data_IF_480480707674
#
_entry.id   IF_480480707674
#
_cell.length_a   1.000
_cell.length_b   1.000
_cell.length_c   1.000
_cell.angle_alpha   90.00
_cell.angle_beta   90.00
_cell.angle_gamma   90.00
#
_symmetry.space_group_name_H-M   'P 1'
#
loop_
_entity.id
_entity.type
_entity.pdbx_description
1 polymer ?
#
# COMPACT_ATOMS: atom_id res chain seq x y z
N UNK A 1 71.66 -13.34 27.26
CA UNK A 1 72.92 -12.51 27.10
C UNK A 1 72.67 -11.99 25.94
N UNK A 2 72.76 -11.32 25.81
CA UNK A 2 72.86 -9.76 23.97
C UNK A 2 71.68 -10.23 23.04
N UNK A 3 71.25 -8.73 23.02
CA UNK A 3 70.41 -7.93 21.71
C UNK A 3 69.34 -9.03 20.75
N UNK A 4 67.94 -8.18 20.87
CA UNK A 4 67.75 -6.79 19.94
C UNK A 4 68.25 -6.63 18.51
N UNK A 5 66.85 -6.39 18.09
CA UNK A 5 67.12 -6.06 16.72
C UNK A 5 66.46 -6.98 15.52
N UNK A 6 65.68 -6.32 14.62
CA UNK A 6 64.95 -5.31 14.24
C UNK A 6 63.50 -5.41 13.41
N UNK A 7 62.85 -4.88 13.12
CA UNK A 7 61.48 -4.51 12.37
C UNK A 7 61.65 -5.08 11.08
N UNK A 8 61.12 -5.58 10.30
CA UNK A 8 60.88 -5.39 8.84
C UNK A 8 59.93 -5.35 8.13
N UNK A 9 58.74 -4.80 7.93
CA UNK A 9 57.84 -4.83 7.29
C UNK A 9 57.94 -5.13 5.73
N UNK A 10 57.31 -5.98 5.35
CA UNK A 10 57.38 -6.44 3.79
C UNK A 10 56.06 -7.35 3.47
N UNK A 11 54.69 -6.22 3.41
CA UNK A 11 54.61 -6.36 1.97
C UNK A 11 54.63 -7.56 1.09
N UNK A 12 53.25 -8.23 1.50
CA UNK A 12 53.09 -9.49 0.96
C UNK A 12 51.23 -9.83 0.71
N UNK A 13 50.66 -9.34 -0.31
CA UNK A 13 49.43 -9.13 -0.34
C UNK A 13 49.36 -10.21 -1.15
N UNK A 14 48.52 -11.60 -1.03
CA UNK A 14 48.43 -12.50 -2.11
C UNK A 14 46.47 -13.15 -1.35
N UNK A 15 45.81 -12.58 -1.08
CA UNK A 15 44.51 -12.86 -2.11
C UNK A 15 44.62 -14.65 -1.79
N UNK A 16 43.64 -14.81 -0.82
CA UNK A 16 42.84 -15.82 -0.50
C UNK A 16 41.69 -15.66 0.20
N UNK A 17 40.50 -15.09 -0.09
CA UNK A 17 39.92 -14.91 0.80
C UNK A 17 38.37 -14.25 0.47
N UNK A 18 37.95 -14.58 -0.92
CA UNK A 18 37.10 -13.74 -1.87
C UNK A 18 36.28 -14.83 -2.41
N UNK A 19 36.02 -16.31 -1.77
CA UNK A 19 35.50 -16.93 -2.08
C UNK A 19 34.06 -17.35 -1.41
N UNK A 20 33.50 -16.62 -0.34
CA UNK A 20 31.76 -16.31 0.30
C UNK A 20 31.19 -16.06 -1.01
N UNK A 21 31.04 -17.20 -1.53
CA UNK A 21 29.73 -16.59 -2.77
C UNK A 21 28.42 -15.91 -2.16
N UNK A 22 28.47 -14.72 -2.16
CA UNK A 22 26.79 -14.57 -1.98
C UNK A 22 25.99 -15.37 -2.16
N UNK A 23 25.40 -16.16 -2.05
CA UNK A 23 24.07 -16.84 -1.95
C UNK A 23 22.94 -15.81 -1.79
N UNK A 24 22.91 -14.88 -2.07
CA UNK A 24 21.70 -13.70 -2.37
C UNK A 24 20.75 -14.87 -3.16
N UNK A 25 19.85 -15.45 -2.08
CA UNK A 25 18.37 -15.60 -2.43
C UNK A 25 17.57 -14.90 -3.23
N UNK A 26 16.93 -14.96 -4.00
CA UNK A 26 16.44 -13.62 -5.05
C UNK A 26 14.78 -14.46 -4.87
N UNK A 27 14.38 -14.11 -3.52
CA UNK A 27 12.81 -14.04 -3.44
C UNK A 27 12.29 -13.92 -4.81
N UNK A 28 11.83 -14.71 -5.86
CA UNK A 28 10.78 -14.27 -6.35
C UNK A 28 9.09 -14.05 -5.41
N UNK A 29 9.46 -12.52 -6.05
CA UNK A 29 7.82 -11.77 -5.76
C UNK A 29 6.56 -12.53 -6.44
N UNK A 30 5.87 -13.01 -6.27
CA UNK A 30 5.02 -13.63 -6.86
C UNK A 30 3.59 -12.80 -6.88
N UNK A 31 3.35 -12.70 -7.94
CA UNK A 31 2.03 -11.37 -7.84
C UNK A 31 0.88 -12.34 -8.18
N UNK A 32 0.05 -12.19 -7.56
CA UNK A 32 -1.49 -13.07 -6.90
C UNK A 32 -2.84 -12.35 -7.58
N UNK A 33 -3.48 -13.01 -8.42
CA UNK A 33 -4.49 -12.50 -9.24
C UNK A 33 -5.61 -12.85 -8.53
N UNK A 34 -6.22 -11.54 -8.08
CA UNK A 34 -7.59 -12.25 -7.03
C UNK A 34 -8.96 -11.49 -7.78
N UNK A 35 -9.67 -12.19 -7.76
CA UNK A 35 -11.29 -11.40 -8.18
C UNK A 35 -11.53 -10.53 -7.01
N UNK A 36 -11.72 -9.36 -7.46
CA UNK A 36 -12.33 -8.19 -6.59
C UNK A 36 -14.14 -8.61 -6.27
N UNK A 37 -15.07 -7.87 -6.16
CA UNK A 37 -16.15 -7.29 -5.72
C UNK A 37 -17.53 -7.05 -7.04
N UNK A 38 -16.62 -6.44 -8.07
CA UNK A 38 -16.85 -5.89 -9.17
C UNK A 38 -17.13 -6.84 -10.24
N UNK A 39 -15.96 -8.63 -9.64
CA UNK A 39 -15.88 -9.53 -10.90
C UNK A 39 -14.71 -9.64 -11.52
N UNK A 40 -13.90 -8.47 -11.13
CA UNK A 40 -12.40 -8.30 -11.91
C UNK A 40 -11.30 -8.72 -11.51
N UNK A 41 -10.51 -9.60 -12.29
CA UNK A 41 -9.32 -10.15 -12.09
C UNK A 41 -8.74 -9.06 -11.92
N UNK A 42 -7.67 -8.89 -10.62
CA UNK A 42 -6.88 -7.66 -10.48
C UNK A 42 -5.30 -8.85 -9.59
N UNK A 43 -4.08 -8.51 -10.34
CA UNK A 43 -2.68 -8.70 -10.18
C UNK A 43 -2.97 -7.94 -8.93
N UNK A 44 -1.95 -8.54 -7.89
CA UNK A 44 -1.91 -7.49 -6.97
C UNK A 44 -0.29 -8.45 -6.11
N UNK A 45 0.47 -7.13 -5.48
CA UNK A 45 1.85 -7.08 -5.69
C UNK A 45 1.98 -7.84 -4.57
N UNK A 46 2.93 -9.06 -4.42
CA UNK A 46 3.73 -9.83 -3.25
C UNK A 46 3.70 -8.96 -1.76
N UNK A 47 3.91 -7.39 -1.88
CA UNK A 47 3.97 -7.01 -0.67
C UNK A 47 2.92 -5.47 -1.33
N UNK A 48 2.54 -5.43 -0.03
CA UNK A 48 1.35 -4.18 -0.43
C UNK A 48 2.06 -3.43 1.32
N UNK A 49 2.63 -2.07 0.47
CA UNK A 49 2.95 -1.27 1.55
C UNK A 49 1.98 0.51 1.72
N UNK A 50 1.53 0.57 0.21
CA UNK A 50 0.65 1.77 0.20
C UNK A 50 -0.37 1.70 0.07
N UNK A 51 -1.52 1.73 1.23
CA UNK A 51 -3.06 1.83 0.39
C UNK A 51 -3.24 2.90 0.83
N UNK A 52 -4.08 3.27 -0.72
CA UNK A 52 -5.15 4.69 -0.79
C UNK A 52 -7.04 3.94 -1.27
N UNK A 53 -7.47 5.18 0.00
CA UNK A 53 -8.90 4.66 0.66
C UNK A 53 -9.76 5.62 -0.69
N UNK A 54 -9.89 5.12 -1.61
CA UNK A 54 -10.76 6.26 -2.83
C UNK A 54 -12.51 6.31 -1.46
N UNK A 55 -12.74 5.59 -0.65
CA UNK A 55 -13.61 5.86 0.65
C UNK A 55 -12.71 6.23 1.48
N UNK A 56 -12.80 7.21 2.32
CA UNK A 56 -12.33 6.75 3.72
C UNK A 56 -13.11 6.00 4.64
N UNK A 57 -14.41 6.15 4.59
CA UNK A 57 -14.93 4.62 5.52
C UNK A 57 -14.87 3.29 5.52
N UNK A 58 -14.24 3.43 4.28
CA UNK A 58 -13.60 1.99 4.23
C UNK A 58 -12.41 1.20 5.22
N UNK A 59 -11.63 2.51 5.71
CA UNK A 59 -10.96 2.60 6.94
C UNK A 59 -11.41 1.28 7.58
N UNK A 60 -12.51 1.02 8.22
CA UNK A 60 -12.95 0.16 9.34
C UNK A 60 -12.37 -1.40 8.82
N UNK A 61 -12.73 -1.42 7.49
CA UNK A 61 -12.61 -2.64 7.09
C UNK A 61 -11.24 -3.09 7.14
N UNK A 62 -10.33 -1.94 6.68
CA UNK A 62 -8.78 -2.09 6.53
C UNK A 62 -8.01 -2.26 8.03
N UNK A 63 -8.74 -1.35 9.01
CA UNK A 63 -8.56 -1.48 10.46
C UNK A 63 -8.44 -2.89 11.07
N UNK A 64 -9.66 -3.82 10.83
CA UNK A 64 -8.99 -5.15 10.93
C UNK A 64 -8.51 -6.23 10.67
N UNK A 65 -7.83 -5.32 9.67
CA UNK A 65 -6.89 -6.10 8.79
C UNK A 65 -4.91 -6.00 9.43
N UNK A 66 -5.19 -4.42 9.85
CA UNK A 66 -3.70 -3.87 10.02
C UNK A 66 -3.39 -4.08 11.75
N UNK A 67 -4.38 -4.44 12.95
CA UNK A 67 -4.19 -4.68 14.14
C UNK A 67 -4.17 -3.57 14.80
N UNK A 68 -3.00 -3.52 15.41
CA UNK A 68 -2.34 -2.23 16.28
C UNK A 68 -1.53 -1.37 15.07
N UNK A 69 -1.72 -1.02 14.44
CA UNK A 69 -1.00 -0.06 13.55
C UNK A 69 -2.13 0.12 12.08
N UNK A 70 -3.39 0.79 12.24
CA UNK A 70 -4.39 0.83 11.62
C UNK A 70 -4.25 2.03 10.43
N UNK A 71 -2.93 2.94 10.41
CA UNK A 71 -2.83 3.70 9.84
C UNK A 71 -1.42 3.68 8.47
N UNK A 72 -0.51 2.91 9.20
CA UNK A 72 0.80 2.82 8.79
C UNK A 72 0.84 2.46 7.49
N UNK A 73 -0.03 1.77 6.95
CA UNK A 73 -0.15 1.49 5.42
C UNK A 73 -0.86 2.64 4.44
N UNK A 74 -1.83 3.50 5.15
CA UNK A 74 -2.84 4.20 4.24
C UNK A 74 -1.47 5.94 4.39
N UNK A 75 -1.65 6.14 2.39
CA UNK A 75 -1.23 7.02 2.14
C UNK A 75 -1.61 7.81 1.94
N UNK A 76 -2.88 7.80 1.89
CA UNK A 76 -3.92 8.73 1.63
C UNK A 76 -5.32 8.46 1.68
N UNK A 77 -6.66 9.29 1.74
CA UNK A 77 -8.01 8.52 1.99
C UNK A 77 -8.94 10.04 1.09
N UNK A 78 -10.01 9.70 1.19
CA UNK A 78 -10.95 10.36 0.98
C UNK A 78 -11.73 11.11 1.94
N UNK A 79 -12.01 12.36 2.54
CA UNK A 79 -11.89 13.08 3.36
C UNK A 79 -13.48 12.83 4.07
N UNK A 80 -14.50 11.66 3.98
CA UNK A 80 -15.47 11.19 4.35
C UNK A 80 -15.33 10.70 5.19
N UNK A 81 -14.17 9.88 6.10
CA UNK A 81 -14.69 9.57 7.20
C UNK A 81 -14.12 10.79 8.34
N UNK A 82 -12.86 11.70 7.66
CA UNK A 82 -13.29 12.66 9.03
C UNK A 82 -14.26 13.66 9.01
N UNK A 83 -15.15 13.87 8.01
CA UNK A 83 -15.88 14.65 7.95
C UNK A 83 -17.57 13.95 8.16
N UNK A 84 -17.87 12.99 7.59
CA UNK A 84 -19.26 12.47 8.19
C UNK A 84 -19.30 10.98 9.54
N UNK A 85 -18.12 11.13 10.10
CA UNK A 85 -17.88 10.27 11.21
C UNK A 85 -17.06 11.22 12.10
N UNK A 86 -17.52 12.14 12.59
CA UNK A 86 -16.69 13.26 13.52
C UNK A 86 -15.79 12.08 14.95
N UNK A 87 -16.99 11.38 15.27
CA UNK A 87 -16.93 11.03 16.36
C UNK A 87 -16.06 9.75 16.20
N UNK A 88 -15.81 8.81 15.69
CA UNK A 88 -15.10 7.94 15.76
C UNK A 88 -13.73 8.25 15.07
N UNK A 89 -13.59 9.35 14.20
CA UNK A 89 -12.42 9.83 13.72
C UNK A 89 -11.52 10.57 14.92
N UNK A 90 -12.27 11.45 15.99
CA UNK A 90 -11.93 11.54 17.28
C UNK A 90 -11.17 10.56 18.08
N UNK A 91 -11.93 9.60 18.10
CA UNK A 91 -11.17 8.35 19.01
C UNK A 91 -10.28 7.68 17.97
N UNK A 92 -10.11 7.60 17.47
CA UNK A 92 -8.62 7.33 16.79
C UNK A 92 -7.74 8.54 16.83
N UNK A 93 -7.80 9.40 16.13
CA UNK A 93 -7.42 11.03 16.39
C UNK A 93 -6.42 10.99 17.73
N UNK A 94 -7.22 10.34 19.01
CA UNK A 94 -6.72 10.41 20.49
C UNK A 94 -5.43 9.33 20.44
N UNK A 95 -5.58 8.76 19.94
CA UNK A 95 -4.56 6.77 19.82
C UNK A 95 -3.48 7.09 18.91
N UNK A 96 -3.94 7.78 17.79
CA UNK A 96 -3.20 7.81 16.70
C UNK A 96 -3.24 9.17 16.08
N UNK A 97 -2.09 10.67 16.47
CA UNK A 97 -2.65 11.77 16.05
C UNK A 97 -1.91 11.92 14.51
N UNK A 98 -1.05 10.89 14.25
CA UNK A 98 -0.87 11.04 13.16
C UNK A 98 -1.81 10.88 11.80
N UNK A 99 -3.26 10.28 11.82
CA UNK A 99 -4.21 10.47 11.33
C UNK A 99 -4.86 11.91 10.65
N UNK A 100 -4.04 12.96 11.01
CA UNK A 100 -4.43 14.27 10.73
C UNK A 100 -3.43 14.64 9.70
N UNK A 101 -2.22 13.45 9.56
CA UNK A 101 -1.40 14.09 8.26
C UNK A 101 -1.25 12.85 7.32
N UNK A 102 -2.56 12.31 6.82
CA UNK A 102 -2.73 11.30 6.22
C UNK A 102 -3.38 12.81 5.15
N UNK A 103 -2.93 12.36 3.98
CA UNK A 103 -3.58 13.15 2.63
C UNK A 103 -5.03 13.24 2.21
N UNK A 104 -5.36 14.26 2.04
CA UNK A 104 -6.91 14.11 1.25
C UNK A 104 -6.90 14.35 0.58
N UNK A 105 -6.96 13.27 -1.18
CA UNK A 105 -7.53 13.23 -2.44
C UNK A 105 -8.81 13.90 -2.70
N UNK A 106 -9.52 14.19 -1.89
CA UNK A 106 -10.77 14.74 -2.50
C UNK A 106 -11.36 15.27 -1.41
N UNK A 107 -12.84 15.58 -1.35
CA UNK A 107 -14.21 16.10 -0.48
C UNK A 107 -14.45 14.62 0.24
N UNK A 108 -15.70 14.97 0.10
CA UNK A 108 -16.63 13.50 0.61
C UNK A 108 -17.56 12.87 -0.28
N UNK A 109 -17.55 13.24 -1.52
CA UNK A 109 -17.92 12.59 -2.94
C UNK A 109 -16.95 12.25 -3.81
N UNK A 110 -17.31 10.90 -4.55
CA UNK A 110 -16.46 10.44 -5.31
C UNK A 110 -15.67 11.69 -6.46
N UNK A 111 -16.64 12.36 -6.70
CA UNK A 111 -15.75 13.34 -8.38
C UNK A 111 -15.06 14.55 -7.59
N UNK A 112 -15.09 15.01 -6.17
CA UNK A 112 -14.01 15.64 -5.72
C UNK A 112 -12.80 15.05 -5.86
N UNK A 113 -12.48 13.95 -6.15
CA UNK A 113 -10.71 13.45 -5.79
C UNK A 113 -10.31 13.89 -7.27
N UNK A 114 -9.14 14.18 -6.74
CA UNK A 114 -8.20 14.79 -7.92
C UNK A 114 -7.13 13.99 -8.31
N UNK A 115 -7.21 13.78 -9.82
CA UNK A 115 -6.52 12.34 -10.19
C UNK A 115 -4.79 12.87 -9.70
N UNK A 116 -4.45 13.76 -9.82
CA UNK A 116 -2.57 14.55 -9.66
C UNK A 116 -2.42 13.77 -8.43
N UNK A 117 -3.13 14.73 -7.46
CA UNK A 117 -2.78 14.25 -5.76
C UNK A 117 -2.69 12.58 -5.87
N UNK A 118 -3.89 11.92 -6.50
CA UNK A 118 -3.44 10.21 -6.52
C UNK A 118 -2.19 9.76 -6.68
N UNK A 119 -2.07 10.16 -8.12
CA UNK A 119 -0.69 10.09 -8.94
C UNK A 119 0.69 10.38 -7.71
N UNK A 120 0.85 11.44 -7.45
CA UNK A 120 1.84 11.86 -6.55
C UNK A 120 1.88 11.14 -4.89
N UNK A 121 0.78 10.31 -4.55
CA UNK A 121 1.19 9.49 -3.45
C UNK A 121 1.43 8.21 -4.00
N UNK A 122 1.89 7.42 -5.43
CA UNK A 122 2.45 6.71 -5.76
C UNK A 122 1.91 4.91 -5.05
N UNK A 123 0.43 5.14 -5.26
CA UNK A 123 -0.17 3.85 -4.14
C UNK A 123 0.14 2.12 -4.79
N UNK A 124 0.12 1.47 -3.85
CA UNK A 124 0.27 -0.11 -4.90
C UNK A 124 -1.31 -0.42 -5.22
N UNK A 125 -1.84 0.06 -4.18
CA UNK A 125 -3.50 -0.42 -4.03
C UNK A 125 -4.68 0.31 -3.87
N UNK A 126 -5.55 0.32 -4.35
CA UNK A 126 -6.56 2.00 -3.93
C UNK A 126 -8.05 0.66 -3.70
N UNK A 127 -8.79 0.93 -2.42
CA UNK A 127 -9.70 0.33 -2.04
C UNK A 127 -11.31 1.42 -2.36
N UNK A 128 -11.79 1.04 -3.05
CA UNK A 128 -13.38 1.59 -3.42
C UNK A 128 -14.64 1.06 -3.31
N UNK A 129 -15.92 1.42 -3.33
CA UNK A 129 -17.19 1.14 -3.25
C UNK A 129 -17.50 0.58 -4.73
N UNK A 130 -18.24 -0.65 -5.46
CA UNK A 130 -18.37 -1.19 -6.44
C UNK A 130 -19.35 -0.55 -7.47
N UNK A 131 -20.36 0.53 -6.20
CA UNK A 131 -21.29 1.18 -7.27
C UNK A 131 -20.43 2.27 -7.44
N UNK A 132 -19.33 2.95 -7.31
CA UNK A 132 -18.79 4.28 -7.97
C UNK A 132 -18.17 3.92 -9.51
N UNK A 133 -18.27 2.80 -10.04
CA UNK A 133 -17.60 2.30 -11.03
C UNK A 133 -18.81 2.83 -11.79
N UNK A 134 -19.90 2.22 -12.03
CA UNK A 134 -20.84 2.25 -12.39
C UNK A 134 -21.90 3.46 -12.46
N UNK A 135 -21.92 4.37 -11.69
CA UNK A 135 -22.45 5.75 -11.90
C UNK A 135 -21.22 6.62 -12.44
N UNK A 136 -20.29 6.88 -12.68
CA UNK A 136 -19.15 7.65 -12.90
C UNK A 136 -19.03 7.67 -14.30
N UNK A 137 -18.93 6.78 -15.26
CA UNK A 137 -18.71 6.27 -16.18
C UNK A 137 -17.25 6.59 -17.16
N UNK A 138 -16.33 6.85 -18.14
CA UNK A 138 -15.78 7.04 -18.49
C UNK A 138 -14.53 8.27 -18.67
N UNK A 139 -15.62 8.95 -17.99
CA UNK A 139 -15.11 10.53 -18.06
C UNK A 139 -14.38 10.68 -16.67
N UNK A 140 -14.73 10.25 -15.60
CA UNK A 140 -14.95 10.38 -14.31
C UNK A 140 -13.09 10.21 -14.13
N UNK A 141 -12.30 11.01 -13.04
CA UNK A 141 -11.29 10.82 -12.51
C UNK A 141 -10.38 9.77 -12.48
N UNK A 142 -11.84 8.78 -11.68
CA UNK A 142 -11.24 7.52 -11.62
C UNK A 142 -11.16 6.51 -12.97
N UNK A 143 -11.83 6.43 -13.87
CA UNK A 143 -11.37 6.02 -15.10
C UNK A 143 -10.14 6.32 -15.56
N UNK A 144 -9.80 7.45 -15.73
CA UNK A 144 -8.44 7.85 -15.79
C UNK A 144 -6.96 7.27 -14.62
N UNK A 145 -8.00 7.17 -13.20
CA UNK A 145 -6.49 5.90 -12.62
C UNK A 145 -6.97 4.30 -12.99
N UNK A 146 -7.41 3.95 -13.11
CA UNK A 146 -7.88 2.22 -13.84
C UNK A 146 -6.99 2.63 -15.25
N UNK A 147 -6.01 3.47 -15.73
CA UNK A 147 -5.73 3.21 -16.96
C UNK A 147 -4.50 2.50 -16.69
N UNK A 148 -4.05 1.65 -17.50
CA UNK A 148 -2.84 0.09 -17.87
C UNK A 148 -1.66 0.41 -17.16
N UNK A 149 -1.30 2.11 -17.52
CA UNK A 149 -0.26 2.63 -17.47
C UNK A 149 0.08 3.27 -16.26
N UNK A 150 -1.36 3.60 -15.60
CA UNK A 150 -0.82 4.02 -14.08
C UNK A 150 -0.32 2.92 -13.25
N UNK A 151 0.34 3.15 -12.38
CA UNK A 151 0.89 2.09 -11.04
C UNK A 151 -0.04 1.42 -10.85
N UNK A 152 -1.53 2.07 -10.44
CA UNK A 152 -2.04 2.29 -9.02
C UNK A 152 -3.59 1.10 -9.65
N UNK A 153 -3.08 -0.09 -8.96
CA UNK A 153 -4.06 -0.88 -8.99
C UNK A 153 -5.52 -1.10 -8.11
N UNK A 154 -6.60 -0.46 -8.70
CA UNK A 154 -8.02 -0.55 -7.80
C UNK A 154 -8.64 -1.81 -7.63
N UNK A 155 -9.08 -2.12 -6.30
CA UNK A 155 -10.35 -3.21 -5.68
C UNK A 155 -11.21 -2.61 -5.03
N UNK A 156 -12.49 -3.60 -5.56
CA UNK A 156 -13.45 -3.06 -5.21
C UNK A 156 -13.88 -3.97 -3.56
N UNK A 157 -14.41 -3.09 -2.68
CA UNK A 157 -14.96 -3.40 -1.67
C UNK A 157 -16.34 -2.92 -1.37
N UNK A 158 -16.93 -4.29 -0.61
CA UNK A 158 -18.64 -4.21 -0.76
C UNK A 158 -19.06 -4.32 1.11
N UNK A 159 -19.10 -3.65 2.23
CA UNK A 159 -19.24 -4.01 3.01
C UNK A 159 -20.98 -4.29 3.25
N UNK A 160 -21.61 -4.60 2.50
CA UNK A 160 -22.97 -4.98 3.17
C UNK A 160 -23.34 -6.61 2.38
N UNK A 161 -22.30 -7.61 2.20
CA UNK A 161 -22.13 -8.85 1.82
C UNK A 161 -22.11 -9.02 2.73
N UNK A 162 -22.31 -11.04 3.13
CA UNK A 162 -22.41 -11.82 3.69
C UNK A 162 -20.60 -12.12 3.20
N UNK A 163 -19.73 -12.36 3.88
CA UNK A 163 -18.10 -12.50 3.74
C UNK A 163 -18.23 -13.92 3.48
N UNK A 164 -18.56 -14.64 2.12
CA UNK A 164 -18.06 -15.99 1.67
C UNK A 164 -16.42 -15.63 1.35
N UNK A 165 -15.48 -15.77 2.06
CA UNK A 165 -13.85 -15.83 1.47
C UNK A 165 -13.98 -17.25 1.33
N UNK A 166 -14.06 -17.71 -0.17
CA UNK A 166 -13.41 -18.34 -0.81
C UNK A 166 -11.75 -18.12 -1.15
N UNK A 167 -11.44 -18.02 -0.42
CA UNK A 167 -9.84 -17.80 -1.25
C UNK A 167 -9.14 -19.27 -1.66
N UNK A 168 -9.71 -19.54 -2.75
CA UNK A 168 -8.84 -20.20 -4.01
C UNK A 168 -7.23 -20.00 -4.52
N UNK A 169 -6.85 -20.75 -3.31
CA UNK A 169 -5.08 -20.27 -4.00
C UNK A 169 -5.13 -21.68 -4.99
N UNK A 170 -4.91 -21.01 -6.26
CA UNK A 170 -4.68 -22.18 -7.71
C UNK A 170 -2.89 -21.61 -8.08
#
# INVERSE_FOLDING_TARGET
CVKSVSRKMAKGLSISLLMGCTFMASFSAWAENITDMAGRSVAIPAKVERILLGEGRLFYAVSLLEGQKPFDRIVGWQGDFRKLDTQTYAVYKAKFPQVDNIPLIGNTTADSISPEKVLTLNPDIRFEKPTLQASLGARSCYAQLAHPSLSCRARFFDNHKPYHFQATVV
#
